data_IF_483127776641
#
_entry.id   IF_483127776641
#
_cell.length_a   1.000
_cell.length_b   1.000
_cell.length_c   1.000
_cell.angle_alpha   90.00
_cell.angle_beta   90.00
_cell.angle_gamma   90.00
#
_symmetry.space_group_name_H-M   'P 1'
#
loop_
_entity.id
_entity.type
_entity.pdbx_description
1 polymer ?
#
# COMPACT_ATOMS: atom_id res chain seq x y z
N UNK A 1 -28.94 -2.61 74.49
CA UNK A 1 -28.84 -3.28 73.17
C UNK A 1 -29.09 -2.40 71.89
N UNK A 2 -27.90 -1.78 71.48
CA UNK A 2 -28.24 -0.96 70.31
C UNK A 2 -27.08 -1.39 69.11
N UNK A 3 -27.13 -2.03 68.41
CA UNK A 3 -26.24 -2.41 67.52
C UNK A 3 -26.13 -0.56 66.60
N UNK A 4 -24.88 -0.27 66.33
CA UNK A 4 -24.25 1.42 65.84
C UNK A 4 -24.35 1.00 64.49
N UNK A 5 -24.88 2.29 63.86
CA UNK A 5 -24.26 3.31 62.83
C UNK A 5 -23.71 2.45 61.63
N UNK A 6 -24.90 2.28 60.58
CA UNK A 6 -24.54 2.37 59.27
C UNK A 6 -23.44 2.46 58.57
N UNK A 7 -22.59 1.33 58.30
CA UNK A 7 -21.43 1.14 57.45
C UNK A 7 -21.40 2.46 56.16
N UNK A 8 -20.54 2.97 56.05
CA UNK A 8 -19.66 3.96 55.64
C UNK A 8 -19.02 3.33 54.74
N UNK A 9 -19.94 2.35 53.85
CA UNK A 9 -18.69 1.54 53.23
C UNK A 9 -18.16 2.25 51.87
N UNK A 10 -17.10 2.35 52.29
CA UNK A 10 -15.72 2.95 51.23
C UNK A 10 -16.03 2.83 49.84
N UNK A 11 -15.93 3.25 48.75
CA UNK A 11 -16.09 3.14 47.12
C UNK A 11 -15.39 1.69 46.89
N UNK A 12 -16.23 0.46 46.84
CA UNK A 12 -14.85 -0.70 46.29
C UNK A 12 -14.60 -0.38 44.96
N UNK A 13 -12.72 -1.25 45.71
CA UNK A 13 -11.83 -0.88 44.22
C UNK A 13 -12.06 -0.93 42.61
N UNK A 14 -13.37 -2.61 42.77
CA UNK A 14 -13.57 -2.90 41.57
C UNK A 14 -14.72 -2.03 40.03
N UNK A 15 -14.94 -0.86 40.58
CA UNK A 15 -15.77 0.01 40.06
C UNK A 15 -14.31 1.37 38.86
N UNK A 16 -13.36 1.54 40.16
CA UNK A 16 -12.31 2.58 39.79
C UNK A 16 -11.55 2.34 38.20
N UNK A 17 -11.42 0.50 38.51
CA UNK A 17 -10.50 -0.11 37.97
C UNK A 17 -10.87 -0.15 36.34
N UNK A 18 -12.42 -0.89 35.99
CA UNK A 18 -12.93 -0.89 35.36
C UNK A 18 -13.21 0.27 34.28
N UNK A 19 -13.20 1.54 34.70
CA UNK A 19 -13.53 2.85 34.16
C UNK A 19 -12.18 3.13 33.51
N UNK A 20 -11.40 2.57 34.18
CA UNK A 20 -9.67 2.76 33.37
C UNK A 20 -9.52 1.98 32.23
N UNK A 21 -9.74 0.77 32.18
CA UNK A 21 -10.01 0.39 31.45
C UNK A 21 -10.94 0.28 30.01
N UNK A 22 -12.28 1.06 30.48
CA UNK A 22 -12.88 1.12 29.13
C UNK A 22 -12.32 2.55 29.00
N UNK A 23 -12.02 3.27 29.06
CA UNK A 23 -11.03 4.49 28.87
C UNK A 23 -10.00 4.05 27.74
N UNK A 24 -9.13 3.71 28.12
CA UNK A 24 -7.92 2.86 27.70
C UNK A 24 -8.37 2.61 26.04
N UNK A 25 -9.81 1.47 26.70
CA UNK A 25 -10.21 1.29 24.90
C UNK A 25 -10.76 2.03 24.32
N UNK A 26 -11.46 3.04 24.87
CA UNK A 26 -11.66 4.42 23.68
C UNK A 26 -10.67 4.76 23.26
N UNK A 27 -9.34 4.95 23.76
CA UNK A 27 -8.56 5.90 23.05
C UNK A 27 -7.80 5.07 22.40
N UNK A 28 -7.17 3.93 22.58
CA UNK A 28 -6.91 2.91 21.68
C UNK A 28 -7.19 2.92 20.03
N UNK A 29 -8.87 2.62 20.52
CA UNK A 29 -9.81 3.03 19.44
C UNK A 29 -9.79 3.97 17.81
N UNK A 30 -9.44 5.50 18.81
CA UNK A 30 -9.69 6.49 18.70
C UNK A 30 -8.38 6.40 17.28
N UNK A 31 -7.22 6.01 18.14
CA UNK A 31 -5.58 6.12 17.29
C UNK A 31 -5.53 4.99 16.26
N UNK A 32 -6.12 4.17 16.50
CA UNK A 32 -6.21 2.74 15.67
C UNK A 32 -7.04 3.53 14.09
N UNK A 33 -8.31 4.36 14.32
CA UNK A 33 -9.13 4.33 13.13
C UNK A 33 -7.98 5.94 12.62
N UNK A 34 -7.22 6.62 13.79
CA UNK A 34 -6.28 7.71 13.00
C UNK A 34 -5.51 7.00 12.01
N UNK A 35 -4.66 6.19 12.17
CA UNK A 35 -4.09 5.00 11.89
C UNK A 35 -4.35 4.40 10.06
N UNK A 36 -5.40 4.12 10.55
CA UNK A 36 -6.02 3.59 9.67
C UNK A 36 -6.17 4.07 8.18
N UNK A 37 -6.69 5.52 9.10
CA UNK A 37 -7.35 7.26 8.33
C UNK A 37 -6.10 7.16 7.32
N UNK A 38 -5.04 7.61 7.83
CA UNK A 38 -3.40 7.79 7.14
C UNK A 38 -3.22 7.00 6.22
N UNK A 39 -3.34 5.69 6.64
CA UNK A 39 -3.01 4.66 5.79
C UNK A 39 -3.43 4.65 3.95
N UNK A 40 -5.01 4.62 5.04
CA UNK A 40 -5.83 4.73 3.56
C UNK A 40 -5.46 6.17 2.83
N UNK A 41 -5.67 6.89 3.13
CA UNK A 41 -4.58 8.33 2.21
C UNK A 41 -2.96 8.21 1.63
N UNK A 42 -2.74 7.87 2.37
CA UNK A 42 -1.41 7.63 2.03
C UNK A 42 -1.16 6.42 0.80
N UNK A 43 -1.97 5.63 0.55
CA UNK A 43 -2.01 4.26 -0.41
C UNK A 43 -2.94 5.01 -1.65
N UNK A 44 -4.04 5.86 -1.75
CA UNK A 44 -4.17 6.62 -2.52
C UNK A 44 -3.44 7.48 -3.08
N UNK A 45 -2.25 8.43 -2.10
CA UNK A 45 -1.63 9.53 -2.92
C UNK A 45 -0.46 8.56 -3.71
N UNK A 46 -0.08 7.23 -3.17
CA UNK A 46 0.80 6.56 -3.61
C UNK A 46 0.55 5.99 -5.40
N UNK A 47 -0.84 5.67 -5.95
CA UNK A 47 -1.42 4.87 -6.75
C UNK A 47 -1.29 6.22 -7.48
N UNK A 48 -1.79 7.38 -7.09
CA UNK A 48 -1.66 8.58 -8.11
C UNK A 48 -0.59 8.89 -8.57
N UNK A 49 0.60 8.97 -7.25
CA UNK A 49 2.36 9.34 -7.79
C UNK A 49 2.74 8.26 -8.87
N UNK A 50 2.30 6.85 -8.62
CA UNK A 50 2.68 5.91 -9.82
C UNK A 50 1.89 6.19 -10.70
N UNK A 51 0.93 6.68 -10.87
CA UNK A 51 0.47 6.85 -12.51
C UNK A 51 1.14 8.18 -12.85
N UNK A 52 0.96 9.58 -12.18
CA UNK A 52 1.43 10.65 -12.79
C UNK A 52 3.31 10.27 -12.92
N UNK A 53 4.62 10.01 -12.79
CA UNK A 53 5.60 9.01 -12.61
C UNK A 53 5.24 8.37 -13.99
N UNK A 54 4.55 7.37 -14.14
CA UNK A 54 4.13 6.94 -15.48
C UNK A 54 3.72 7.50 -16.81
N UNK A 55 3.17 8.92 -16.74
CA UNK A 55 3.03 9.96 -17.53
C UNK A 55 3.87 10.55 -17.85
N UNK A 56 4.66 10.81 -17.38
CA UNK A 56 5.92 11.15 -17.37
C UNK A 56 7.12 10.72 -18.22
N UNK A 57 7.27 9.65 -17.43
CA UNK A 57 8.04 8.74 -18.63
C UNK A 57 7.49 8.97 -19.84
N UNK A 58 6.07 8.18 -20.32
CA UNK A 58 6.11 8.44 -21.28
C UNK A 58 6.18 9.56 -21.95
N UNK A 59 5.95 10.40 -21.74
CA UNK A 59 5.80 11.70 -22.49
C UNK A 59 7.28 12.03 -22.65
N UNK A 60 8.39 11.74 -21.80
CA UNK A 60 9.53 11.79 -22.52
C UNK A 60 10.55 10.69 -22.72
N UNK A 61 9.78 9.53 -23.02
CA UNK A 61 10.39 8.86 -23.99
C UNK A 61 9.54 9.11 -25.12
N UNK A 62 8.29 9.68 -25.63
CA UNK A 62 7.75 10.07 -26.94
C UNK A 62 8.64 11.64 -27.51
N UNK A 63 9.19 12.13 -26.94
CA UNK A 63 9.62 13.16 -27.48
C UNK A 63 11.23 12.94 -27.49
N UNK A 64 11.74 12.13 -27.22
CA UNK A 64 12.73 11.10 -27.95
C UNK A 64 12.41 10.29 -29.39
N UNK A 65 13.23 10.74 -30.27
CA UNK A 65 13.59 9.78 -31.33
C UNK A 65 12.81 8.49 -31.73
N UNK A 66 12.45 8.23 -30.67
CA UNK A 66 11.48 7.11 -31.09
C UNK A 66 12.47 5.49 -31.20
N UNK A 67 13.96 5.66 -30.12
CA UNK A 67 14.86 4.99 -29.88
C UNK A 67 14.04 3.61 -28.44
N UNK A 68 14.17 2.77 -28.55
CA UNK A 68 13.61 2.00 -27.64
C UNK A 68 14.90 1.69 -26.88
N UNK A 69 16.59 1.88 -26.97
CA UNK A 69 17.70 2.32 -26.51
C UNK A 69 17.96 3.57 -25.84
N UNK A 70 17.05 4.62 -26.19
CA UNK A 70 17.06 5.51 -25.72
C UNK A 70 16.10 5.76 -24.35
N UNK A 71 15.09 5.34 -24.12
CA UNK A 71 13.48 4.83 -23.21
C UNK A 71 14.75 4.06 -21.86
N UNK A 72 15.00 3.17 -22.31
CA UNK A 72 16.31 1.66 -21.61
C UNK A 72 16.81 2.77 -20.65
N UNK A 73 18.04 3.46 -21.53
CA UNK A 73 19.25 4.85 -20.74
C UNK A 73 18.55 5.58 -19.87
N UNK A 74 16.86 6.36 -20.09
CA UNK A 74 16.14 7.15 -19.18
C UNK A 74 16.00 6.83 -17.90
N UNK A 75 15.44 5.60 -18.14
CA UNK A 75 15.03 4.47 -17.19
C UNK A 75 15.50 4.30 -16.00
N UNK A 76 16.92 3.60 -16.32
CA UNK A 76 17.80 3.17 -15.63
C UNK A 76 18.40 4.62 -15.18
N UNK A 77 18.87 5.85 -15.36
CA UNK A 77 19.74 6.67 -14.92
C UNK A 77 18.09 7.06 -14.06
N UNK A 78 16.54 7.27 -14.19
CA UNK A 78 16.02 7.92 -13.14
C UNK A 78 15.80 7.03 -12.06
N UNK A 79 16.13 5.56 -11.89
CA UNK A 79 15.90 4.42 -11.15
C UNK A 79 17.28 4.68 -10.26
N UNK A 80 18.26 4.88 -10.86
CA UNK A 80 19.60 4.91 -10.10
C UNK A 80 19.46 6.60 -8.80
N UNK A 81 19.19 7.42 -9.54
CA UNK A 81 18.35 8.83 -9.04
C UNK A 81 17.27 8.32 -7.61
N UNK A 82 16.69 8.03 -8.26
CA UNK A 82 15.13 7.97 -7.27
C UNK A 82 15.73 6.69 -6.08
N UNK A 83 16.19 6.21 -6.39
CA UNK A 83 16.57 5.06 -5.42
C UNK A 83 17.77 5.69 -4.48
N UNK A 84 18.85 6.07 -5.44
CA UNK A 84 19.73 7.55 -3.80
C UNK A 84 18.98 8.36 -3.20
N UNK A 85 17.68 8.89 -3.48
CA UNK A 85 17.14 10.11 -3.28
C UNK A 85 15.57 9.27 -2.16
N UNK A 86 15.58 8.29 -2.17
CA UNK A 86 14.36 8.00 -2.10
C UNK A 86 14.17 6.64 -1.61
N UNK A 87 14.80 5.53 -1.67
CA UNK A 87 15.23 4.02 -1.18
C UNK A 87 14.69 3.66 -2.43
N UNK A 88 14.39 2.01 -1.35
CA UNK A 88 13.76 1.01 -2.28
C UNK A 88 12.15 1.50 -2.55
N UNK A 89 11.97 0.79 -3.92
CA UNK A 89 10.85 0.91 -4.43
C UNK A 89 10.47 1.43 -5.83
N UNK A 90 11.86 2.28 -5.99
CA UNK A 90 11.94 2.70 -7.36
C UNK A 90 12.89 2.43 -8.31
N UNK A 91 13.38 1.21 -8.57
CA UNK A 91 13.81 0.32 -9.30
C UNK A 91 13.78 0.15 -11.05
N UNK A 92 14.19 0.18 -11.75
CA UNK A 92 13.91 0.30 -13.11
C UNK A 92 12.69 -0.77 -13.27
N UNK A 93 12.66 -2.16 -13.02
CA UNK A 93 11.22 -2.47 -13.22
C UNK A 93 9.95 -1.82 -13.03
N UNK A 94 10.21 -1.40 -11.20
CA UNK A 94 9.32 -0.63 -10.85
C UNK A 94 8.70 0.85 -11.83
N UNK A 95 9.57 1.29 -12.36
CA UNK A 95 9.44 2.12 -13.33
C UNK A 95 9.05 1.87 -14.76
N UNK A 96 9.09 0.87 -15.15
CA UNK A 96 8.61 0.11 -15.89
C UNK A 96 7.19 0.07 -16.11
N UNK A 97 6.72 -0.80 -14.91
CA UNK A 97 5.51 -0.88 -14.33
C UNK A 97 4.46 0.22 -14.23
N UNK A 98 5.19 1.37 -13.67
CA UNK A 98 4.43 2.57 -13.71
C UNK A 98 4.09 3.50 -15.02
N UNK A 99 5.09 3.34 -15.96
CA UNK A 99 4.91 3.34 -17.72
C UNK A 99 3.72 2.72 -18.00
N UNK A 100 3.71 1.12 -17.58
CA UNK A 100 2.50 0.03 -18.41
C UNK A 100 1.35 1.18 -17.55
N UNK A 101 1.37 1.09 -16.35
CA UNK A 101 0.14 1.33 -15.04
C UNK A 101 -0.49 2.60 -16.59
N UNK A 102 0.26 3.64 -16.38
CA UNK A 102 -0.27 5.02 -16.76
C UNK A 102 -0.83 4.79 -18.28
N UNK A 103 0.06 3.77 -19.61
CA UNK A 103 -0.81 3.34 -20.45
C UNK A 103 -1.80 2.72 -20.43
N UNK A 104 -1.99 1.59 -19.35
CA UNK A 104 -3.19 1.19 -19.00
C UNK A 104 -4.89 1.48 -18.86
N UNK A 105 -4.61 2.71 -18.10
CA UNK A 105 -5.27 3.78 -17.68
C UNK A 105 -5.43 5.02 -17.91
N UNK A 106 -4.42 5.11 -19.41
CA UNK A 106 -4.66 6.71 -19.84
C UNK A 106 -5.92 7.22 -20.03
N UNK A 107 -7.06 6.50 -20.43
CA UNK A 107 -7.98 7.15 -20.55
C UNK A 107 -9.03 7.08 -19.46
N UNK A 108 -8.70 6.72 -18.46
CA UNK A 108 -9.73 6.80 -16.99
C UNK A 108 -8.75 7.91 -16.11
N UNK A 109 -9.96 9.05 -16.11
CA UNK A 109 -9.11 10.47 -15.33
C UNK A 109 -8.96 10.34 -14.08
N UNK A 110 -10.34 9.28 -13.53
CA UNK A 110 -10.69 9.54 -11.83
C UNK A 110 -10.32 7.49 -11.75
N UNK A 111 -8.60 7.76 -11.03
CA UNK A 111 -8.73 6.50 -10.32
C UNK A 111 -9.32 6.24 -9.03
N UNK A 112 -10.39 5.05 -9.21
CA UNK A 112 -11.27 5.35 -7.92
C UNK A 112 -10.35 4.94 -6.75
N UNK A 113 -10.84 5.64 -5.68
CA UNK A 113 -9.99 5.10 -4.18
C UNK A 113 -10.03 3.74 -4.17
N UNK A 114 -9.70 2.35 -3.64
CA UNK A 114 -9.84 1.34 -3.15
C UNK A 114 -10.43 1.73 -1.55
N UNK A 115 -12.24 1.67 -1.82
CA UNK A 115 -12.32 1.54 -0.11
C UNK A 115 -11.66 0.10 0.28
N UNK A 116 -10.37 0.32 1.48
CA UNK A 116 -9.25 -0.89 1.87
C UNK A 116 -10.62 -1.77 2.27
N UNK A 117 -10.82 -2.40 2.21
CA UNK A 117 -11.95 -3.53 2.98
C UNK A 117 -10.51 -4.57 3.47
N UNK A 118 -10.66 -4.62 5.06
CA UNK A 118 -9.95 -5.45 5.14
C UNK A 118 -10.44 -6.95 5.57
N UNK A 119 -9.20 -7.73 4.58
CA UNK A 119 -9.63 -9.28 4.38
C UNK A 119 -9.49 -9.64 6.10
N UNK A 120 -10.71 -10.15 6.82
CA UNK A 120 -10.76 -10.79 8.28
C UNK A 120 -10.70 -12.41 8.12
N UNK A 121 -9.99 -12.74 6.59
CA UNK A 121 -9.79 -14.13 6.56
C UNK A 121 -8.27 -14.86 6.74
N UNK A 122 -8.64 -16.12 7.50
CA UNK A 122 -6.70 -16.60 7.51
C UNK A 122 -6.61 -16.96 6.24
N UNK A 123 -5.38 -16.28 5.79
CA UNK A 123 -4.80 -16.78 4.53
C UNK A 123 -4.09 -18.69 4.55
N UNK A 124 -5.07 -19.38 3.98
CA UNK A 124 -4.95 -20.32 3.97
C UNK A 124 -4.26 -20.63 2.85
N UNK A 125 -2.37 -20.68 2.89
CA UNK A 125 -1.49 -21.24 2.23
C UNK A 125 -1.26 -22.45 1.56
N UNK A 126 -2.30 -22.73 0.14
CA UNK A 126 -2.14 -24.18 0.29
C UNK A 126 -0.54 -24.31 -0.27
N UNK A 127 0.13 -24.95 -0.50
CA UNK A 127 1.70 -25.53 -0.68
C UNK A 127 1.06 -26.28 -2.31
N UNK A 128 1.91 -24.95 -3.28
CA UNK A 128 1.73 -25.42 -4.33
C UNK A 128 2.95 -26.41 -4.63
N UNK A 129 2.67 -27.98 -4.86
CA UNK A 129 3.62 -28.65 -4.88
C UNK A 129 4.35 -28.46 -6.25
N UNK A 130 5.55 -28.18 -6.24
CA UNK A 130 6.40 -28.27 -7.69
C UNK A 130 6.37 -29.41 -8.09
N UNK A 131 6.09 -30.43 -9.09
CA UNK A 131 6.26 -31.09 -10.12
C UNK A 131 7.62 -30.92 -10.98
N UNK A 132 8.01 -31.72 -11.64
CA UNK A 132 9.34 -30.77 -12.52
C UNK A 132 8.45 -30.65 -13.33
N UNK A 133 9.20 -29.25 -14.28
CA UNK A 133 8.86 -28.74 -15.43
C UNK A 133 9.73 -29.60 -16.61
N UNK A 134 9.07 -30.63 -17.17
CA UNK A 134 9.92 -30.66 -18.48
C UNK A 134 9.45 -29.34 -19.34
N UNK A 135 10.69 -29.00 -20.11
CA UNK A 135 10.66 -28.59 -21.59
C UNK A 135 9.35 -27.74 -22.12
N UNK A 136 9.27 -26.35 -22.54
CA UNK A 136 8.43 -25.93 -23.68
C UNK A 136 8.97 -24.58 -23.70
N UNK A 137 9.47 -24.36 -25.03
CA UNK A 137 10.09 -23.16 -25.45
C UNK A 137 8.72 -22.32 -25.67
N UNK A 138 9.60 -20.80 -25.18
CA UNK A 138 9.06 -19.80 -25.00
C UNK A 138 8.78 -19.21 -26.22
N UNK A 139 7.60 -18.91 -27.17
CA UNK A 139 7.61 -18.34 -28.28
C UNK A 139 7.88 -16.49 -27.99
N UNK A 140 8.59 -15.85 -28.82
CA UNK A 140 8.98 -14.37 -28.25
C UNK A 140 7.27 -13.66 -28.51
N UNK A 141 7.17 -13.35 -27.86
CA UNK A 141 6.28 -11.92 -28.20
C UNK A 141 6.99 -10.72 -28.02
N UNK A 142 6.46 -9.82 -29.38
CA UNK A 142 6.89 -8.94 -29.90
C UNK A 142 6.22 -7.69 -29.37
N UNK A 143 7.14 -7.19 -28.63
CA UNK A 143 6.55 -5.54 -27.50
C UNK A 143 6.90 -4.64 -28.93
N UNK A 144 5.80 -4.16 -29.36
CA UNK A 144 5.77 -2.98 -30.51
C UNK A 144 4.76 -2.15 -29.79
N UNK A 145 5.07 -0.86 -29.63
CA UNK A 145 4.06 0.45 -29.04
C UNK A 145 4.07 0.25 -27.53
#
# INVERSE_FOLDING_TARGET
>A
MSKPIEEILAPKPEASAEHGVELFGRVVSILEQAHGNIVRVVNTQMVLAYWLIGREIVQHVQGGEGRAEYGKKSVQDLSLRLTERYGKGFSATNLWYFRQFYLAFQHRIEIPHPAGGESSGPLHRKKRDRGPLLGAERPQADFCL
#
